data_IF_046736887557
#
_entry.id   IF_046736887557
#
_cell.length_a   1.000
_cell.length_b   1.000
_cell.length_c   1.000
_cell.angle_alpha   90.00
_cell.angle_beta   90.00
_cell.angle_gamma   90.00
#
_symmetry.space_group_name_H-M   'P 1'
#
loop_
_entity.id
_entity.type
_entity.pdbx_description
1 polymer ?
#
# COMPACT_ATOMS: atom_id res chain seq x y z
N UNK A 1 0.79 -16.32 -8.83
CA UNK A 1 1.06 -14.54 -9.91
C UNK A 1 0.51 -13.82 -9.08
N UNK A 2 0.85 -12.75 -8.45
CA UNK A 2 0.29 -11.66 -7.76
C UNK A 2 1.58 -10.62 -7.02
N UNK A 3 1.00 -9.90 -6.15
CA UNK A 3 2.01 -8.87 -5.65
C UNK A 3 2.36 -9.74 -4.11
N UNK A 4 3.36 -9.15 -3.82
CA UNK A 4 3.85 -9.87 -1.69
C UNK A 4 4.42 -8.67 -1.42
N UNK A 5 3.51 -8.50 -0.19
CA UNK A 5 4.23 -7.08 1.19
C UNK A 5 5.43 -7.80 1.53
N UNK A 6 6.53 -7.40 1.65
CA UNK A 6 7.21 -7.78 3.30
C UNK A 6 7.55 -6.75 3.62
N UNK A 7 6.70 -6.92 5.16
CA UNK A 7 6.84 -5.57 5.95
C UNK A 7 7.93 -5.63 7.07
N UNK A 8 8.44 -4.33 7.44
CA UNK A 8 9.43 -4.56 8.09
C UNK A 8 8.77 -3.78 9.73
N UNK A 9 8.17 -4.89 10.73
CA UNK A 9 7.88 -4.18 11.86
C UNK A 9 8.93 -3.15 12.78
N UNK A 10 10.01 -3.31 13.03
CA UNK A 10 11.10 -1.79 13.20
C UNK A 10 10.81 -0.68 12.97
N UNK A 11 10.65 -0.82 11.30
CA UNK A 11 10.20 1.04 10.52
C UNK A 11 8.90 1.07 10.94
N UNK A 12 7.79 0.10 10.80
CA UNK A 12 6.55 0.86 10.85
C UNK A 12 6.45 1.67 12.07
N UNK A 13 7.31 1.81 13.13
CA UNK A 13 7.06 2.56 14.36
C UNK A 13 8.22 3.36 15.09
N UNK A 14 8.90 3.22 13.74
CA UNK A 14 10.67 4.25 14.09
C UNK A 14 10.94 6.01 14.05
N UNK A 15 9.67 6.23 14.16
CA UNK A 15 9.53 7.89 13.78
C UNK A 15 9.62 8.53 12.78
N UNK A 16 10.19 7.30 11.55
CA UNK A 16 10.15 8.20 10.28
C UNK A 16 9.24 8.02 9.28
N UNK A 17 8.66 8.54 8.62
CA UNK A 17 7.82 8.50 7.64
C UNK A 17 9.04 9.27 6.04
N UNK A 18 8.78 8.15 4.87
CA UNK A 18 9.28 8.64 3.40
C UNK A 18 10.82 8.86 3.68
N UNK A 19 11.30 7.86 4.29
CA UNK A 19 12.78 7.59 4.26
C UNK A 19 13.23 6.73 3.32
N UNK A 20 13.90 6.89 2.19
CA UNK A 20 14.19 5.95 1.71
C UNK A 20 15.20 4.46 1.85
N UNK A 21 15.87 4.97 3.12
CA UNK A 21 16.66 3.94 3.48
C UNK A 21 16.22 3.21 4.39
N UNK A 22 15.21 3.46 4.87
CA UNK A 22 14.00 2.41 5.97
C UNK A 22 12.69 2.86 5.31
N UNK A 23 12.70 1.71 4.28
CA UNK A 23 10.93 1.98 4.05
C UNK A 23 10.41 0.73 4.72
N UNK A 24 8.88 0.62 4.97
CA UNK A 24 8.20 0.28 6.12
C UNK A 24 8.18 -1.78 5.33
N UNK A 25 7.68 -1.41 3.73
CA UNK A 25 7.67 -2.58 3.21
C UNK A 25 8.09 -2.40 1.99
N UNK A 26 8.69 -3.79 1.61
CA UNK A 26 9.37 -3.73 0.06
C UNK A 26 7.99 -4.76 -0.76
N UNK A 27 7.71 -4.40 -1.54
CA UNK A 27 6.92 -5.14 -2.61
C UNK A 27 7.40 -5.72 -3.47
N UNK A 28 7.37 -7.07 -3.73
CA UNK A 28 7.69 -7.98 -4.67
C UNK A 28 6.31 -8.58 -5.65
N UNK A 29 6.91 -8.54 -7.48
CA UNK A 29 5.60 -9.30 -7.84
C UNK A 29 6.28 -10.65 -8.09
N UNK A 30 5.22 -11.19 -8.10
CA UNK A 30 5.64 -12.96 -8.38
C UNK A 30 5.34 -13.66 -9.27
N UNK A 31 6.11 -13.75 -10.21
CA UNK A 31 5.49 -14.44 -11.49
C UNK A 31 6.28 -16.05 -11.91
N UNK A 32 5.03 -16.89 -11.71
CA UNK A 32 5.60 -18.56 -12.17
C UNK A 32 6.33 -18.92 -10.67
N UNK A 33 6.69 -18.22 -9.99
CA UNK A 33 7.32 -18.36 -8.36
C UNK A 33 8.53 -17.70 -8.21
N UNK A 34 8.69 -17.41 -9.34
CA UNK A 34 10.12 -16.12 -9.18
C UNK A 34 9.42 -14.33 -8.60
N UNK A 35 10.57 -14.14 -8.04
CA UNK A 35 10.13 -12.60 -7.00
C UNK A 35 11.02 -11.84 -7.81
N UNK A 36 10.04 -10.59 -8.06
CA UNK A 36 11.00 -9.59 -8.43
C UNK A 36 10.47 -8.29 -7.53
N UNK A 37 11.77 -7.32 -7.34
CA UNK A 37 11.21 -6.14 -6.08
C UNK A 37 11.05 -5.04 -7.24
N UNK A 38 9.46 -4.75 -7.17
CA UNK A 38 8.87 -3.89 -7.92
C UNK A 38 8.35 -2.55 -7.76
N UNK A 39 8.10 -2.25 -5.90
CA UNK A 39 8.05 -1.25 -5.12
C UNK A 39 8.88 -0.96 -4.28
N UNK A 40 9.13 0.03 -2.92
CA UNK A 40 9.05 0.79 -1.58
C UNK A 40 7.37 0.94 -1.66
N UNK A 41 6.80 0.49 -0.50
CA UNK A 41 5.74 1.00 0.25
C UNK A 41 6.14 1.55 1.67
N UNK A 42 5.38 2.66 1.61
CA UNK A 42 6.14 3.50 2.82
C UNK A 42 4.76 3.91 3.61
N UNK A 43 4.72 3.29 4.90
CA UNK A 43 3.74 3.46 5.65
C UNK A 43 3.53 4.97 6.69
N UNK A 44 2.49 5.52 7.20
CA UNK A 44 2.58 6.26 7.78
C UNK A 44 2.16 5.96 9.70
N UNK A 45 3.09 6.59 10.92
CA UNK A 45 3.12 5.93 12.06
C UNK A 45 1.66 5.90 12.44
N UNK A 46 1.00 5.10 13.35
CA UNK A 46 0.06 4.29 14.06
C UNK A 46 -1.03 5.12 14.42
N UNK A 47 -2.09 5.37 13.69
CA UNK A 47 -2.67 6.55 14.31
C UNK A 47 -3.26 7.63 13.83
N UNK A 48 -2.30 7.84 12.45
CA UNK A 48 -2.43 8.41 11.17
C UNK A 48 -3.78 8.21 10.13
N UNK A 49 -4.42 9.55 9.81
CA UNK A 49 -5.43 9.16 9.22
C UNK A 49 -5.32 10.00 7.70
N UNK A 50 -6.64 9.31 7.02
CA UNK A 50 -6.06 10.06 5.66
C UNK A 50 -6.12 11.51 6.24
N UNK A 51 -7.23 12.21 6.70
CA UNK A 51 -7.41 13.46 7.40
C UNK A 51 -5.93 14.28 7.86
N UNK A 52 -5.22 13.46 7.99
CA UNK A 52 -3.92 14.13 8.50
C UNK A 52 -2.49 13.79 8.40
N UNK A 53 -2.85 13.23 7.37
CA UNK A 53 -1.24 12.79 6.00
C UNK A 53 -1.38 14.26 5.52
N UNK A 54 0.36 14.38 5.49
CA UNK A 54 0.51 15.91 4.92
C UNK A 54 0.33 15.12 3.27
N UNK A 55 -0.01 17.05 2.65
CA UNK A 55 -0.08 17.03 1.50
C UNK A 55 1.58 17.01 0.98
N UNK A 56 2.39 15.62 0.08
CA UNK A 56 3.46 15.70 -0.32
C UNK A 56 3.42 15.42 -1.99
N UNK A 57 4.26 16.66 -2.65
CA UNK A 57 4.11 16.10 -4.26
C UNK A 57 2.88 16.50 -4.50
N UNK A 58 1.55 16.70 -4.14
CA UNK A 58 0.45 17.25 -4.67
C UNK A 58 -0.37 16.07 -5.18
N UNK A 59 -0.62 16.46 -6.48
CA UNK A 59 -1.39 15.42 -7.49
C UNK A 59 -0.64 14.35 -7.83
N UNK A 60 0.80 14.55 -7.36
CA UNK A 60 2.08 13.03 -8.13
C UNK A 60 1.44 11.87 -7.02
N UNK A 61 1.56 12.31 -5.85
CA UNK A 61 1.12 10.99 -4.65
C UNK A 61 -0.06 11.13 -3.98
N UNK A 62 -0.56 9.67 -4.03
CA UNK A 62 -1.78 9.74 -3.51
C UNK A 62 -1.75 8.54 -2.11
N UNK A 63 -2.00 9.18 -0.62
CA UNK A 63 -2.03 8.80 0.22
C UNK A 63 -3.29 7.40 -0.05
N UNK A 64 -3.45 6.39 1.08
CA UNK A 64 -4.05 5.60 0.64
C UNK A 64 -4.46 4.31 1.63
N UNK A 65 -5.31 3.51 2.39
CA UNK A 65 -5.36 2.95 2.98
C UNK A 65 -6.25 1.49 2.17
N UNK A 66 -5.46 0.26 3.26
CA UNK A 66 -6.24 -0.90 3.12
C UNK A 66 -7.32 -1.77 4.29
N UNK A 67 -8.62 -0.85 3.84
CA UNK A 67 -9.54 -1.49 5.04
C UNK A 67 -10.47 -2.46 4.30
N UNK A 68 -10.40 -2.88 3.60
CA UNK A 68 -10.48 -4.49 2.62
C UNK A 68 -9.78 -5.30 3.05
N UNK A 69 -8.73 -5.52 3.39
CA UNK A 69 -7.48 -6.56 3.47
C UNK A 69 -7.59 -7.68 4.80
N UNK A 70 -7.77 -9.25 4.37
CA UNK A 70 -7.49 -9.61 5.76
C UNK A 70 -6.17 -10.32 6.13
N UNK A 71 -5.45 -10.23 6.86
CA UNK A 71 -4.04 -11.04 7.53
C UNK A 71 -4.47 -12.14 7.94
N UNK A 72 -3.35 -13.13 7.52
CA UNK A 72 -3.16 -14.26 8.11
C UNK A 72 -1.83 -14.04 9.35
N UNK A 73 -1.57 -14.57 10.37
CA UNK A 73 -0.96 -14.37 11.43
C UNK A 73 0.72 -13.79 11.15
N UNK A 74 0.96 -14.47 9.87
CA UNK A 74 1.98 -13.98 9.39
C UNK A 74 2.33 -12.93 8.46
N UNK A 75 1.36 -11.79 8.50
CA UNK A 75 1.39 -10.82 8.19
C UNK A 75 0.59 -10.63 6.85
N UNK A 76 0.77 -11.57 6.01
CA UNK A 76 0.59 -12.25 4.49
C UNK A 76 -0.98 -12.20 4.25
N UNK A 77 -1.45 -10.95 2.86
CA UNK A 77 -2.31 -10.97 2.89
C UNK A 77 -3.41 -12.38 2.34
N UNK A 78 -4.76 -12.54 2.50
CA UNK A 78 -5.15 -14.04 2.77
C UNK A 78 -6.41 -13.65 2.26
N UNK A 79 -7.05 -12.52 2.57
CA UNK A 79 -8.54 -12.66 1.75
C UNK A 79 -8.67 -11.23 1.75
N UNK A 80 -10.05 -11.32 1.64
CA UNK A 80 -10.45 -9.72 1.37
C UNK A 80 -11.53 -9.96 2.74
N UNK A 81 -12.34 -8.49 3.09
CA UNK A 81 -13.34 -8.02 4.01
C UNK A 81 -14.84 -9.21 3.46
N UNK A 82 -15.41 -9.60 4.24
CA UNK A 82 -16.82 -9.62 3.70
C UNK A 82 -17.70 -8.28 3.56
N UNK A 83 -19.07 -8.67 3.46
CA UNK A 83 -20.70 -7.31 3.13
C UNK A 83 -20.39 -6.97 4.54
N UNK A 84 -19.70 -6.92 5.53
CA UNK A 84 -20.28 -7.05 7.05
C UNK A 84 -18.93 -5.92 7.54
N UNK A 85 -17.85 -5.98 6.48
CA UNK A 85 -16.51 -5.50 6.75
C UNK A 85 -15.62 -6.16 7.55
N UNK A 86 -16.31 -7.30 7.96
CA UNK A 86 -15.32 -8.82 8.99
C UNK A 86 -14.42 -9.37 7.92
N UNK A 87 -13.58 -10.21 8.77
CA UNK A 87 -12.42 -11.28 8.34
C UNK A 87 -13.17 -12.73 8.94
N UNK A 88 -12.93 -14.13 7.83
CA UNK A 88 -12.82 -15.14 8.06
C UNK A 88 -11.90 -15.48 9.26
N UNK A 89 -11.68 -16.37 10.24
CA UNK A 89 -11.31 -16.76 11.57
C UNK A 89 -10.63 -17.95 10.65
N UNK A 90 -9.26 -18.03 10.84
CA UNK A 90 -8.77 -17.26 11.81
C UNK A 90 -8.00 -15.51 11.16
N UNK A 91 -8.30 -15.08 9.96
CA UNK A 91 -7.52 -14.17 9.40
C UNK A 91 -8.58 -13.14 10.63
N UNK A 92 -7.64 -11.88 10.31
CA UNK A 92 -7.64 -10.74 11.08
C UNK A 92 -7.72 -9.10 10.20
N UNK A 93 -7.99 -7.99 10.62
CA UNK A 93 -8.37 -7.02 10.12
C UNK A 93 -7.50 -5.99 11.00
N UNK A 94 -6.30 -5.60 10.40
CA UNK A 94 -5.98 -4.35 11.79
C UNK A 94 -6.05 -2.94 11.38
N UNK A 95 -5.89 -2.67 12.10
CA UNK A 95 -6.02 -0.56 12.10
C UNK A 95 -5.48 -0.78 10.77
N UNK A 96 -6.04 0.12 9.51
CA UNK A 96 -5.46 0.56 8.40
C UNK A 96 -4.89 1.50 8.54
N UNK A 97 -3.41 1.75 7.84
CA UNK A 97 -2.69 3.23 8.19
C UNK A 97 -2.43 3.52 6.70
N UNK A 98 -2.53 4.73 6.72
CA UNK A 98 -2.16 5.57 5.40
C UNK A 98 -0.82 4.77 4.76
N UNK A 99 -0.70 4.60 3.78
CA UNK A 99 0.64 4.89 3.02
C UNK A 99 0.56 4.73 1.74
N UNK A 100 2.11 4.91 0.70
CA UNK A 100 2.40 5.73 -0.49
C UNK A 100 2.91 4.56 -1.20
N UNK A 101 2.86 3.87 -2.16
CA UNK A 101 3.68 3.09 -3.09
C UNK A 101 5.09 3.69 -4.12
N UNK A 102 6.05 3.50 -3.86
CA UNK A 102 6.68 4.19 -4.69
C UNK A 102 7.58 3.15 -5.96
N UNK A 103 7.14 2.81 -6.80
CA UNK A 103 7.21 2.38 -8.10
C UNK A 103 8.72 2.52 -8.46
N UNK A 104 9.50 0.99 -8.21
CA UNK A 104 10.84 1.69 -8.84
C UNK A 104 11.17 0.83 -10.40
N UNK A 105 10.11 -0.01 -10.65
CA UNK A 105 9.92 -0.53 -12.68
C UNK A 105 8.73 0.61 -13.11
N UNK A 106 8.90 0.99 -14.37
CA UNK A 106 7.55 1.37 -15.63
C UNK A 106 6.47 0.72 -14.71
N UNK A 107 5.48 1.67 -14.35
CA UNK A 107 4.41 1.82 -14.31
C UNK A 107 3.27 2.90 -15.00
N UNK A 108 2.02 2.46 -15.85
CA UNK A 108 1.36 3.23 -16.76
C UNK A 108 1.08 4.25 -16.19
N UNK A 109 0.69 4.83 -14.42
CA UNK A 109 -0.07 5.49 -13.53
C UNK A 109 0.88 6.16 -13.35
N UNK A 110 1.90 6.37 -13.77
CA UNK A 110 3.47 7.05 -12.80
C UNK A 110 3.86 6.17 -11.77
N UNK A 111 5.08 7.06 -11.20
CA UNK A 111 6.06 5.89 -10.04
C UNK A 111 5.32 6.24 -8.86
N UNK A 112 4.27 6.98 -8.92
CA UNK A 112 3.40 6.81 -7.05
C UNK A 112 1.90 6.17 -7.33
N UNK A 113 1.91 5.37 -8.32
CA UNK A 113 -0.04 4.64 -8.40
C UNK A 113 -0.37 3.91 -7.51
N UNK A 114 -1.11 4.61 -6.64
CA UNK A 114 -1.78 4.10 -5.28
C UNK A 114 -2.17 2.73 -5.07
N UNK A 115 -2.76 2.46 -6.16
CA UNK A 115 -4.09 1.52 -6.36
C UNK A 115 -3.85 0.77 -7.30
N UNK A 116 -4.52 -0.51 -7.64
CA UNK A 116 -4.42 -1.79 -8.48
C UNK A 116 -5.78 -2.91 -7.90
N UNK A 117 -6.80 -3.06 -8.84
CA UNK A 117 -7.26 -4.09 -8.51
C UNK A 117 -8.62 -4.38 -7.50
N UNK A 118 -8.92 -5.11 -7.31
CA UNK A 118 -10.05 -5.56 -6.30
C UNK A 118 -9.30 -5.69 -4.61
N UNK A 119 -8.49 -5.70 -4.73
CA UNK A 119 -7.50 -5.42 -3.07
C UNK A 119 -7.03 -4.00 -3.06
N UNK A 120 -7.65 -3.48 -4.11
CA UNK A 120 -6.96 -1.74 -4.08
C UNK A 120 -7.79 -1.12 -2.92
N UNK A 121 -6.36 -0.59 -1.88
CA UNK A 121 -7.12 0.60 -1.31
C UNK A 121 -8.44 1.54 -1.50
N UNK A 122 -8.69 2.43 -0.01
CA UNK A 122 -9.42 3.34 -0.18
C UNK A 122 -8.51 4.44 -0.26
N UNK A 123 -8.96 5.64 -0.78
CA UNK A 123 -8.53 7.04 -0.71
C UNK A 123 -9.50 7.76 0.23
N UNK A 124 -8.79 8.81 0.63
CA UNK A 124 -9.93 10.19 1.10
C UNK A 124 -11.15 10.37 0.82
N UNK A 125 -12.57 10.26 1.34
CA UNK A 125 -13.44 10.39 0.65
C UNK A 125 -14.05 11.79 0.16
N UNK A 126 -14.25 11.54 -1.13
CA UNK A 126 -14.32 12.48 -1.86
C UNK A 126 -12.94 13.43 -2.52
N UNK A 127 -12.26 12.27 -2.87
CA UNK A 127 -10.98 12.11 -3.91
C UNK A 127 -11.37 11.37 -4.97
N UNK A 128 -10.57 12.18 -5.99
CA UNK A 128 -10.33 10.95 -7.46
C UNK A 128 -9.00 10.39 -7.07
N UNK A 129 -8.77 8.75 -7.83
CA UNK A 129 -8.33 7.98 -7.68
C UNK A 129 -7.19 8.71 -8.69
N UNK A 130 -5.46 8.87 -8.27
CA UNK A 130 -5.11 9.39 -9.60
C UNK A 130 -4.22 8.62 -10.02
N UNK A 131 -3.92 8.81 -11.53
CA UNK A 131 -3.44 7.91 -12.52
C UNK A 131 -2.73 8.89 -13.27
N UNK A 132 -1.73 9.12 -13.08
CA UNK A 132 -0.74 10.16 -13.99
C UNK A 132 0.02 9.60 -14.86
N UNK A 133 -0.62 9.50 -16.33
CA UNK A 133 0.24 9.23 -17.29
C UNK A 133 1.10 9.95 -18.32
N UNK A 134 1.00 10.75 -17.55
CA UNK A 134 2.37 11.74 -18.07
C UNK A 134 3.69 11.61 -17.74
N UNK A 135 3.68 10.86 -16.53
CA UNK A 135 4.79 10.29 -16.02
C UNK A 135 4.69 8.79 -16.00
N UNK A 136 3.63 8.04 -16.64
CA UNK A 136 4.00 6.38 -16.91
C UNK A 136 4.69 6.22 -17.77
N UNK A 137 5.17 4.66 -17.56
CA UNK A 137 5.96 4.15 -18.47
C UNK A 137 5.86 2.59 -18.61
N UNK A 138 5.90 2.01 -19.12
CA UNK A 138 5.64 0.39 -20.38
C UNK A 138 6.49 -0.65 -20.09
#
# INVERSE_FOLDING_TARGET
TGYEHYINGEYRTDGRVLDPDRPESLVYQVRNGEKQLVAAMYMAEPGTTLETTPDIGGPLTQWHIHDNLCFAESGAVAGLTDASGGCAPPLVKPEPVPMIHVWIVPHPCGPFAALEGIAGGSIKPGEQRLCDTAHGGH
#
